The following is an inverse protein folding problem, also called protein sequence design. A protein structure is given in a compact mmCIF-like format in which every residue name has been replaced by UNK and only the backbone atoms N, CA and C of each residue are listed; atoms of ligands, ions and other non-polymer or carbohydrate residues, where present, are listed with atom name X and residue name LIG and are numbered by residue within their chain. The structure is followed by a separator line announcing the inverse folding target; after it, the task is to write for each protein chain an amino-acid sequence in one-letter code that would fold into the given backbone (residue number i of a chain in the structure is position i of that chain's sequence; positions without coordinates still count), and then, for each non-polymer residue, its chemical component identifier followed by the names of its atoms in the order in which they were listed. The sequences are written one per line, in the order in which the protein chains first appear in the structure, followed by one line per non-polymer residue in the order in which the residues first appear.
data_IF_693158653494
#
_entry.id   IF_693158653494
#
_cell.length_a   1.000
_cell.length_b   1.000
_cell.length_c   1.000
_cell.angle_alpha   90.00
_cell.angle_beta   90.00
_cell.angle_gamma   90.00
#
_symmetry.space_group_name_H-M   'P 1'
#
loop_
_entity.id
_entity.type
_entity.pdbx_description
1 polymer ?
#
# COMPACT_ATOMS: atom_id res chain seq x y z
N UNK A 1 -14.42 -8.83 8.96
CA UNK A 1 -13.40 -7.79 8.12
C UNK A 1 -12.75 -6.94 9.64
N UNK A 2 -11.36 -7.00 9.18
CA UNK A 2 -10.88 -5.68 10.63
C UNK A 2 -10.52 -4.64 10.09
N UNK A 3 -11.40 -3.36 10.59
CA UNK A 3 -10.55 -1.81 10.50
C UNK A 3 -9.81 -1.75 11.33
N UNK A 4 -8.58 -2.17 11.12
CA UNK A 4 -7.27 -1.69 12.14
C UNK A 4 -6.18 -1.42 11.03
N UNK A 5 -6.14 -0.96 10.15
CA UNK A 5 -5.15 -0.64 9.29
C UNK A 5 -5.26 1.26 8.62
N UNK A 6 -4.49 1.66 8.58
CA UNK A 6 -4.24 3.05 8.00
C UNK A 6 -3.06 2.99 7.26
N UNK A 7 -2.93 3.91 6.12
CA UNK A 7 -1.87 4.37 5.32
C UNK A 7 -2.06 5.97 5.38
N UNK A 8 -0.07 6.46 5.55
CA UNK A 8 -0.08 7.62 5.87
C UNK A 8 1.09 7.90 4.92
N UNK A 9 1.49 9.49 4.57
CA UNK A 9 2.20 10.03 4.49
C UNK A 9 2.89 11.60 5.45
N UNK A 10 3.67 12.27 4.25
CA UNK A 10 4.74 13.62 5.64
C UNK A 10 2.66 14.54 5.34
N UNK A 11 2.13 14.72 4.88
CA UNK A 11 0.72 14.66 4.80
C UNK A 11 -0.20 15.19 6.13
N UNK A 12 -0.10 13.73 7.07
CA UNK A 12 -0.50 13.48 7.94
C UNK A 12 0.38 14.10 9.10
N UNK A 13 -0.45 15.09 10.05
CA UNK A 13 0.16 15.50 11.56
C UNK A 13 -0.48 14.58 12.46
N UNK A 14 0.61 13.45 12.50
CA UNK A 14 0.71 12.10 13.55
C UNK A 14 0.86 12.82 15.42
N UNK A 15 -0.17 12.84 15.79
CA UNK A 15 -0.25 12.97 17.54
C UNK A 15 0.26 12.24 18.24
N UNK A 16 -0.34 11.09 18.28
CA UNK A 16 0.30 9.73 19.10
C UNK A 16 -0.57 8.68 18.21
N UNK A 17 0.49 7.32 18.14
CA UNK A 17 0.91 5.96 17.57
C UNK A 17 0.64 5.44 18.83
N UNK A 18 0.33 5.79 19.99
CA UNK A 18 -0.08 5.10 21.15
C UNK A 18 -1.33 5.55 21.30
N UNK A 19 -1.85 6.52 21.20
CA UNK A 19 -3.25 6.80 21.44
C UNK A 19 -4.00 6.08 20.04
N UNK A 20 -3.52 6.13 18.88
CA UNK A 20 -4.07 5.19 17.60
C UNK A 20 -3.99 3.69 17.91
N UNK A 21 -3.40 3.16 18.55
CA UNK A 21 -2.92 1.45 19.16
C UNK A 21 -3.92 1.20 20.22
N UNK A 22 -4.26 2.37 20.86
CA UNK A 22 -5.35 1.71 21.92
C UNK A 22 -6.56 2.29 21.61
N UNK A 23 -7.47 2.95 20.50
CA UNK A 23 -7.79 3.57 19.39
C UNK A 23 -8.50 1.88 18.57
N UNK A 24 -7.70 0.82 18.41
CA UNK A 24 -7.89 -0.09 17.95
C UNK A 24 -6.51 -0.54 16.55
N UNK A 25 -6.19 0.64 16.09
CA UNK A 25 -4.90 0.23 14.81
C UNK A 25 -3.74 -0.98 15.24
N UNK A 26 -3.74 -1.60 14.41
CA UNK A 26 -2.60 -2.80 14.31
C UNK A 26 -1.60 -2.34 13.48
N UNK A 27 -1.64 -1.78 12.18
CA UNK A 27 -0.80 -1.98 11.30
C UNK A 27 -0.80 -0.42 10.17
N UNK A 28 0.25 0.58 10.32
CA UNK A 28 0.82 1.46 9.04
C UNK A 28 1.22 1.16 8.21
N UNK A 29 0.46 1.69 6.93
CA UNK A 29 1.44 1.72 5.63
C UNK A 29 2.10 3.14 5.55
N UNK A 30 3.52 3.32 5.17
CA UNK A 30 3.31 4.78 5.07
C UNK A 30 4.15 5.26 3.91
N UNK A 31 4.06 6.17 3.33
CA UNK A 31 4.92 6.70 2.07
C UNK A 31 6.46 6.54 2.14
N UNK A 32 6.83 6.14 1.45
CA UNK A 32 8.76 5.69 1.11
C UNK A 32 8.85 6.71 0.55
N UNK A 33 8.95 6.37 -0.69
CA UNK A 33 9.22 7.16 -2.16
C UNK A 33 8.40 6.99 -3.06
N UNK A 34 8.91 8.02 -4.23
CA UNK A 34 8.14 8.74 -5.10
C UNK A 34 9.11 8.50 -6.20
N UNK A 35 9.02 7.96 -7.51
CA UNK A 35 10.24 8.06 -8.09
C UNK A 35 11.79 7.37 -7.91
N UNK A 36 12.03 8.20 -8.43
CA UNK A 36 13.68 8.03 -8.51
C UNK A 36 14.54 8.75 -7.02
N UNK A 37 13.81 9.83 -6.95
CA UNK A 37 14.26 10.99 -6.12
C UNK A 37 13.74 11.73 -5.02
N UNK A 38 12.28 11.54 -4.71
CA UNK A 38 11.61 11.36 -3.47
C UNK A 38 11.53 10.65 -2.43
N UNK A 39 12.31 10.91 -1.46
CA UNK A 39 12.11 10.49 0.02
C UNK A 39 10.72 11.18 0.89
N UNK A 40 9.92 10.62 1.65
CA UNK A 40 8.71 11.17 2.38
C UNK A 40 9.70 11.86 3.52
N UNK A 41 10.14 12.89 4.03
CA UNK A 41 11.06 13.69 4.51
C UNK A 41 10.05 13.07 6.33
N UNK A 42 8.79 12.77 6.32
CA UNK A 42 8.46 11.92 7.92
C UNK A 42 9.25 10.07 8.13
N UNK A 43 9.15 9.47 7.27
CA UNK A 43 9.31 8.09 6.91
C UNK A 43 10.24 7.77 8.15
N UNK A 44 11.30 8.25 8.59
CA UNK A 44 11.77 7.82 9.31
C UNK A 44 11.71 7.86 10.73
N UNK A 45 11.28 9.33 11.33
CA UNK A 45 10.87 9.53 12.94
C UNK A 45 9.04 8.16 12.68
N UNK A 46 8.56 8.58 11.81
CA UNK A 46 7.43 7.54 12.15
C UNK A 46 7.28 6.28 11.54
N UNK A 47 8.11 5.74 11.08
CA UNK A 47 8.59 4.37 11.15
C UNK A 47 9.43 4.23 12.93
N UNK A 48 10.34 4.72 12.91
CA UNK A 48 10.52 4.54 14.51
C UNK A 48 9.56 4.56 15.59
N UNK A 49 8.31 5.65 16.01
CA UNK A 49 7.39 5.99 16.78
C UNK A 49 6.09 4.57 16.34
N UNK A 50 6.13 4.05 14.98
CA UNK A 50 4.80 3.43 14.81
C UNK A 50 5.56 1.78 15.63
N UNK A 51 6.78 1.66 15.21
CA UNK A 51 7.50 0.73 15.95
C UNK A 51 7.92 0.28 16.98
N UNK A 52 8.00 1.56 17.64
CA UNK A 52 7.88 2.13 19.29
C UNK A 52 6.50 1.67 20.12
N UNK A 53 5.24 2.31 19.16
CA UNK A 53 4.17 2.42 19.49
C UNK A 53 3.58 0.37 19.42
N UNK A 54 4.41 -0.66 19.11
CA UNK A 54 4.21 -1.89 18.64
C UNK A 54 3.10 -2.73 17.40
N UNK A 55 3.01 -1.40 16.78
CA UNK A 55 2.54 -1.35 15.26
C UNK A 55 2.93 -2.35 14.29
N UNK A 56 2.40 -2.60 13.09
CA UNK A 56 2.98 -3.16 12.23
C UNK A 56 3.32 -1.84 11.04
N UNK A 57 4.28 -2.32 10.90
CA UNK A 57 5.06 -1.36 10.21
C UNK A 57 5.19 -1.67 8.01
N UNK A 58 4.55 -0.93 7.12
CA UNK A 58 4.57 -1.16 6.06
C UNK A 58 4.67 0.00 5.26
N UNK A 59 5.44 -0.61 4.10
CA UNK A 59 5.84 1.01 2.99
C UNK A 59 5.39 0.76 1.90
N UNK A 60 5.25 1.85 0.90
CA UNK A 60 4.60 2.26 0.15
C UNK A 60 5.63 3.07 -0.84
N UNK A 61 6.04 2.91 -2.51
CA UNK A 61 6.84 3.38 -3.36
C UNK A 61 5.21 3.96 -4.23
N UNK A 62 5.27 5.51 -4.83
CA UNK A 62 4.14 5.97 -5.07
C UNK A 62 4.95 5.93 -6.81
N UNK A 63 4.36 5.15 -7.55
CA UNK A 63 4.76 5.10 -8.58
C UNK A 63 4.26 6.24 -10.05
N UNK A 64 5.48 6.51 -10.82
CA UNK A 64 5.79 7.32 -11.62
C UNK A 64 5.97 7.05 -13.30
N UNK A 65 5.53 7.24 -14.38
CA UNK A 65 6.27 6.97 -15.46
C UNK A 65 7.87 7.02 -15.32
N UNK A 66 8.08 6.06 -15.92
CA UNK A 66 9.90 6.30 -16.01
C UNK A 66 10.41 4.61 -16.13
N UNK A 67 11.76 4.71 -15.49
CA UNK A 67 12.57 3.41 -14.99
C UNK A 67 12.39 2.95 -13.70
N UNK A 68 11.13 1.81 -13.71
CA UNK A 68 10.68 0.69 -13.27
C UNK A 68 12.14 0.71 -11.89
N UNK A 69 12.82 0.14 -12.76
CA UNK A 69 14.04 -0.84 -11.88
C UNK A 69 14.63 0.60 -11.24
N UNK A 70 14.90 1.37 -11.70
CA UNK A 70 15.89 2.28 -10.70
C UNK A 70 15.10 2.92 -9.79
N UNK A 71 13.28 2.96 -9.74
CA UNK A 71 12.14 3.17 -8.84
C UNK A 71 12.52 1.86 -7.97
N UNK A 72 12.69 0.65 -8.29
CA UNK A 72 12.43 -0.01 -6.98
C UNK A 72 13.52 -0.74 -6.23
N UNK A 73 14.88 -0.65 -6.99
CA UNK A 73 15.73 0.07 -6.11
C UNK A 73 16.21 0.89 -5.42
N UNK A 74 15.38 2.52 -6.17
CA UNK A 74 15.39 3.55 -4.72
C UNK A 74 14.28 3.10 -3.68
N UNK A 75 13.30 2.58 -3.72
CA UNK A 75 12.15 2.06 -2.74
C UNK A 75 13.16 1.28 -2.04
N UNK A 76 13.60 0.24 -2.14
CA UNK A 76 14.23 -0.81 -1.23
C UNK A 76 15.40 -0.14 -0.30
N UNK A 77 16.49 0.78 -1.41
CA UNK A 77 17.04 1.20 -0.24
C UNK A 77 16.73 2.27 0.46
N UNK A 78 15.86 2.59 0.82
CA UNK A 78 15.30 3.53 1.68
C UNK A 78 14.34 2.90 2.69
N UNK A 79 13.43 2.09 2.12
CA UNK A 79 13.34 0.74 3.55
C UNK A 79 13.73 0.04 4.22
N UNK A 80 15.01 -0.43 3.40
CA UNK A 80 15.76 -1.11 3.93
C UNK A 80 15.38 -2.85 4.25
N UNK A 81 14.34 -3.21 5.37
CA UNK A 81 14.34 -4.43 5.65
C UNK A 81 12.80 -4.31 6.45
N UNK A 82 12.62 -5.21 6.95
CA UNK A 82 11.41 -5.39 8.28
C UNK A 82 10.16 -4.66 7.64
N UNK A 83 9.61 -4.05 6.48
CA UNK A 83 8.70 -3.83 5.76
C UNK A 83 7.83 -4.52 5.25
N UNK A 84 6.30 -4.86 5.07
CA UNK A 84 5.80 -4.67 4.16
C UNK A 84 5.64 -3.85 3.35
N UNK A 85 6.36 -4.41 1.42
CA UNK A 85 6.39 -3.32 0.68
C UNK A 85 5.22 -3.46 -0.16
N UNK A 86 4.57 -2.30 -1.08
CA UNK A 86 3.46 -1.94 -1.94
C UNK A 86 4.35 -1.20 -3.06
N UNK A 87 3.53 -1.81 -3.79
CA UNK A 87 3.43 -0.40 -5.53
C UNK A 87 2.25 0.18 -5.22
N UNK A 88 2.10 1.28 -5.11
CA UNK A 88 0.90 2.26 -5.50
C UNK A 88 1.07 2.87 -7.10
N UNK A 89 -0.15 1.95 -7.39
CA UNK A 89 -0.22 2.13 -8.31
C UNK A 89 -1.36 2.94 -8.81
N UNK A 90 -0.99 4.26 -9.27
CA UNK A 90 -2.37 5.54 -9.22
C UNK A 90 -2.27 6.53 -10.20
N UNK A 91 -2.93 7.65 -10.91
CA UNK A 91 -2.58 8.78 -11.19
C UNK A 91 -1.95 9.71 -10.62
N UNK A 92 -0.49 10.07 -11.56
CA UNK A 92 0.10 11.22 -10.86
C UNK A 92 -0.19 12.79 -11.35
N UNK A 93 -0.79 13.50 -10.51
CA UNK A 93 -1.26 14.43 -10.68
C UNK A 93 -0.14 15.67 -11.11
N UNK A 94 1.07 15.18 -10.51
CA UNK A 94 2.29 15.61 -11.16
C UNK A 94 2.96 16.06 -11.69
N UNK A 95 3.02 14.64 -13.22
CA UNK A 95 3.34 14.49 -14.33
C UNK A 95 2.46 13.22 -15.29
N UNK A 96 3.71 12.35 -15.44
CA UNK A 96 2.93 10.94 -16.31
C UNK A 96 2.80 9.68 -15.21
N UNK A 97 1.97 9.62 -15.48
CA UNK A 97 1.34 8.14 -15.17
C UNK A 97 2.22 6.33 -14.86
N UNK A 98 2.18 5.89 -14.06
CA UNK A 98 3.08 4.57 -14.29
C UNK A 98 2.03 3.52 -15.26
N UNK A 99 3.19 3.29 -16.74
CA UNK A 99 1.96 2.20 -17.13
C UNK A 99 2.15 0.91 -16.63
N UNK A 100 0.96 0.31 -17.22
CA UNK A 100 1.07 -1.20 -16.76
C UNK A 100 2.41 -1.97 -16.65
N UNK A 101 3.04 -1.83 -18.02
CA UNK A 101 4.10 -2.52 -18.15
C UNK A 101 5.37 -2.48 -16.66
N UNK A 102 5.38 -0.72 -17.00
CA UNK A 102 6.40 -0.43 -15.73
C UNK A 102 6.15 -0.93 -14.48
N UNK A 103 4.78 -1.04 -13.79
CA UNK A 103 4.10 -1.62 -12.87
C UNK A 103 4.71 -2.98 -12.67
N UNK A 104 4.20 -3.67 -13.73
CA UNK A 104 4.62 -5.10 -14.33
C UNK A 104 6.69 -5.47 -13.89
N UNK A 105 7.30 -5.05 -14.17
CA UNK A 105 8.52 -4.00 -13.99
C UNK A 105 9.33 -4.27 -12.69
N UNK A 106 8.12 -3.39 -12.21
CA UNK A 106 8.56 -2.71 -10.96
C UNK A 106 8.53 -4.29 -9.52
N UNK A 107 7.45 -4.38 -9.91
CA UNK A 107 7.15 -5.76 -9.29
C UNK A 107 8.02 -6.93 -9.20
N UNK A 108 8.46 -7.38 -10.43
CA UNK A 108 9.68 -7.95 -10.70
C UNK A 108 10.67 -7.73 -10.20
N UNK A 109 11.18 -6.74 -10.27
CA UNK A 109 12.20 -5.93 -9.24
C UNK A 109 11.98 -6.39 -7.74
N UNK A 110 11.18 -6.07 -7.47
CA UNK A 110 11.04 -5.88 -5.83
C UNK A 110 11.02 -7.60 -5.47
N UNK A 111 10.38 -8.52 -5.96
CA UNK A 111 10.61 -10.35 -6.17
C UNK A 111 12.06 -10.52 -6.76
N UNK A 112 12.61 -10.23 -7.60
CA UNK A 112 14.24 -10.49 -7.65
C UNK A 112 14.94 -10.56 -6.49
N UNK A 113 14.34 -9.21 -5.87
CA UNK A 113 15.76 -8.55 -4.77
C UNK A 113 15.71 -9.12 -3.49
N UNK A 114 14.17 -9.58 -3.20
CA UNK A 114 13.86 -10.13 -1.93
C UNK A 114 13.24 -11.21 -2.02
N UNK A 115 12.94 -11.18 -2.88
CA UNK A 115 12.23 -12.90 -2.66
C UNK A 115 10.68 -12.93 -2.71
N UNK A 116 10.03 -12.02 -2.76
CA UNK A 116 8.71 -11.77 -2.54
C UNK A 116 8.34 -10.28 -3.05
N UNK A 117 6.95 -11.02 -3.73
CA UNK A 117 5.92 -9.70 -4.39
C UNK A 117 5.33 -8.79 -3.43
N UNK A 118 5.37 -7.54 -3.74
CA UNK A 118 5.00 -6.68 -3.05
C UNK A 118 3.55 -6.38 -3.17
N UNK A 119 2.92 -5.89 -2.36
CA UNK A 119 1.33 -5.53 -2.63
C UNK A 119 1.42 -5.07 -3.70
N UNK A 120 -0.05 -4.68 -4.45
CA UNK A 120 -0.63 -3.31 -5.52
C UNK A 120 -1.68 -2.64 -4.61
N UNK A 121 -1.16 -1.30 -4.32
CA UNK A 121 -2.54 -0.65 -4.18
C UNK A 121 -2.77 -0.14 -5.68
N UNK A 122 -4.13 -0.10 -5.74
CA UNK A 122 -4.35 0.79 -6.82
C UNK A 122 -6.12 0.76 -6.78
N UNK A 123 -6.67 1.51 -7.59
CA UNK A 123 -8.14 1.59 -7.42
C UNK A 123 -8.55 1.70 -9.15
N UNK A 124 -9.47 2.73 -9.75
CA UNK A 124 -9.63 2.07 -10.83
C UNK A 124 -8.51 2.32 -11.93
N UNK A 125 -7.47 2.86 -12.12
CA UNK A 125 -6.15 2.75 -12.63
C UNK A 125 -6.11 1.22 -12.98
N UNK A 126 -6.11 0.27 -11.88
CA UNK A 126 -5.60 -0.86 -12.16
C UNK A 126 -6.44 -1.41 -13.38
N UNK A 127 -8.35 -1.22 -13.05
CA UNK A 127 -9.38 -1.74 -13.80
C UNK A 127 -8.86 -1.53 -15.48
N UNK A 128 -8.79 -0.08 -15.25
CA UNK A 128 -8.92 0.42 -16.68
C UNK A 128 -7.96 -0.07 -17.53
N UNK A 129 -6.40 -0.27 -16.72
CA UNK A 129 -4.96 -0.87 -17.79
C UNK A 129 -5.03 -2.02 -17.94
N UNK A 130 -6.02 -2.64 -16.82
CA UNK A 130 -6.49 -4.39 -17.52
C UNK A 130 -7.45 -4.56 -18.97
N UNK A 131 -8.29 -3.56 -18.76
CA UNK A 131 -9.45 -3.74 -19.49
C UNK A 131 -8.41 -2.97 -20.96
N UNK A 132 -7.82 -1.96 -20.95
CA UNK A 132 -7.58 -1.74 -22.13
C UNK A 132 -6.27 -2.87 -22.99
N UNK A 133 -5.27 -3.63 -21.58
CA UNK A 133 -4.64 -4.14 -22.05
C UNK A 133 -5.21 -5.88 -22.81
N UNK A 134 -6.81 -5.81 -22.43
CA UNK A 134 -7.58 -7.32 -22.77
C UNK A 134 -6.73 -8.30 -21.79
N UNK A 135 -6.10 -8.09 -20.39
CA UNK A 135 -6.08 -8.52 -19.60
C UNK A 135 -7.41 -9.17 -19.09
N UNK A 136 -7.27 -10.66 -18.65
CA UNK A 136 -8.51 -10.81 -17.74
C UNK A 136 -8.63 -12.56 -16.56
N UNK A 137 -7.63 -12.36 -17.07
CA UNK A 137 -7.18 -14.23 -16.48
C UNK A 137 -5.43 -13.81 -15.51
N UNK A 138 -5.23 -14.31 -14.43
CA UNK A 138 -3.92 -14.15 -13.81
C UNK A 138 -3.01 -14.60 -14.23
N UNK A 139 -3.18 -15.20 -15.16
CA UNK A 139 -1.88 -15.88 -15.90
C UNK A 139 -1.84 -15.51 -17.29
N UNK A 140 -2.63 -14.17 -17.82
CA UNK A 140 -1.66 -12.89 -18.42
C UNK A 140 -1.16 -12.01 -18.00
N UNK A 141 -0.40 -11.84 -16.42
CA UNK A 141 -0.16 -11.20 -15.87
C UNK A 141 0.46 -11.60 -14.25
N UNK A 142 1.89 -10.86 -14.24
CA UNK A 142 2.41 -11.04 -13.24
C UNK A 142 1.90 -9.90 -12.10
N UNK A 143 1.09 -8.77 -12.28
CA UNK A 143 0.59 -8.35 -11.17
C UNK A 143 -0.49 -9.15 -10.19
N UNK A 144 -0.87 -10.51 -11.06
CA UNK A 144 -1.91 -11.49 -10.37
C UNK A 144 -1.10 -12.00 -8.96
N UNK A 145 0.10 -11.99 -8.77
CA UNK A 145 0.87 -12.81 -7.74
C UNK A 145 1.39 -11.30 -6.61
N UNK A 146 0.72 -10.27 -7.04
CA UNK A 146 0.89 -9.42 -5.75
C UNK A 146 -0.67 -9.43 -4.74
N UNK A 147 -0.41 -9.22 -3.71
CA UNK A 147 -1.63 -9.19 -3.05
C UNK A 147 -2.52 -7.74 -3.53
N UNK A 148 -3.56 -7.73 -3.37
CA UNK A 148 -4.27 -6.63 -3.72
C UNK A 148 -5.10 -5.79 -2.44
N UNK A 149 -4.16 -4.27 -2.70
CA UNK A 149 -4.69 -3.46 -1.79
C UNK A 149 -5.80 -2.52 -2.80
N UNK A 150 -7.25 -2.46 -2.54
CA UNK A 150 -7.95 -1.98 -3.46
C UNK A 150 -8.50 -0.62 -2.54
N UNK A 151 -8.33 0.19 -3.73
CA UNK A 151 -9.04 1.57 -3.33
C UNK A 151 -10.52 1.97 -3.62
N UNK A 152 -11.13 1.92 -3.41
CA UNK A 152 -13.17 2.04 -3.64
C UNK A 152 -13.71 2.73 -2.25
N UNK A 153 -14.34 3.93 -2.45
CA UNK A 153 -14.83 4.25 -1.93
C UNK A 153 -16.16 4.02 -1.96
N UNK A 154 -16.92 3.20 -1.30
CA UNK A 154 -18.13 2.65 -1.41
C UNK A 154 -18.66 1.56 -0.41
N UNK A 155 -19.72 0.99 -0.76
CA UNK A 155 -20.16 -0.07 0.04
C UNK A 155 -19.72 -1.33 0.39
N UNK A 156 -19.06 -1.35 -1.04
CA UNK A 156 -18.76 -2.76 -1.51
C UNK A 156 -17.39 -2.94 -2.77
N UNK A 157 -16.27 -3.22 -2.64
CA UNK A 157 -15.57 -3.53 -2.98
C UNK A 157 -15.62 -4.22 -4.36
N UNK A 158 -14.96 -3.95 -5.82
CA UNK A 158 -15.15 -4.62 -6.78
C UNK A 158 -13.74 -5.09 -7.51
N UNK A 159 -13.61 -6.19 -7.00
CA UNK A 159 -12.33 -7.04 -7.55
C UNK A 159 -12.05 -6.97 -8.89
N UNK A 160 -11.05 -7.23 -9.84
CA UNK A 160 -10.72 -7.36 -10.76
C UNK A 160 -10.50 -8.67 -11.07
N UNK A 161 -11.02 -8.89 -12.38
CA UNK A 161 -11.12 -10.40 -12.50
C UNK A 161 -9.53 -11.06 -12.29
N UNK A 162 -8.21 -10.75 -12.19
CA UNK A 162 -7.23 -11.34 -11.81
C UNK A 162 -6.68 -11.71 -10.63
N UNK A 163 -7.39 -11.35 -9.52
CA UNK A 163 -7.79 -11.43 -8.01
C UNK A 163 -8.72 -12.10 -8.08
N UNK A 164 -8.85 -13.47 -6.64
CA UNK A 164 -10.07 -14.00 -6.12
C UNK A 164 -10.31 -13.28 -5.10
N UNK A 165 -10.02 -12.09 -4.64
CA UNK A 165 -10.10 -11.17 -3.19
C UNK A 165 -8.93 -10.13 -3.21
N UNK A 166 -9.54 -9.47 -2.13
CA UNK A 166 -8.61 -8.14 -1.94
C UNK A 166 -8.47 -8.91 -0.53
N UNK A 167 -6.85 -8.44 -0.03
CA UNK A 167 -6.59 -7.97 1.16
C UNK A 167 -6.89 -7.17 2.06
N UNK A 168 -6.35 -6.21 1.27
CA UNK A 168 -6.35 -4.83 2.03
C UNK A 168 -7.72 -3.86 1.33
N UNK A 169 -8.51 -2.97 1.68
CA UNK A 169 -9.57 -2.61 0.82
C UNK A 169 -9.59 -1.12 1.83
N UNK A 170 -9.23 -0.03 0.94
CA UNK A 170 -9.19 1.04 1.60
C UNK A 170 -10.59 2.00 0.93
N UNK A 171 -11.40 1.78 2.13
CA UNK A 171 -12.62 2.40 1.90
C UNK A 171 -12.87 3.75 2.01
N UNK A 172 -12.61 4.74 2.60
CA UNK A 172 -12.52 6.12 2.87
C UNK A 172 -11.35 6.93 2.51
N UNK A 173 -10.80 8.15 1.97
CA UNK A 173 -9.91 8.78 2.37
C UNK A 173 -9.51 9.76 3.71
N UNK A 174 -10.44 9.84 4.37
CA UNK A 174 -11.09 10.73 5.91
C UNK A 174 -11.86 11.55 5.32
N UNK A 175 -12.53 11.64 3.83
CA UNK A 175 -13.57 13.09 2.99
C UNK A 175 -14.52 12.03 3.13
N UNK A 176 -14.04 11.23 1.70
CA UNK A 176 -14.99 10.63 1.10
C UNK A 176 -15.35 9.29 1.20
N UNK A 177 -16.22 8.58 1.42
CA UNK A 177 -16.92 6.90 1.30
C UNK A 177 -17.22 6.58 2.99
N UNK A 178 -17.73 5.30 3.69
CA UNK A 178 -18.74 5.30 4.23
C UNK A 178 -17.23 5.88 5.77
N UNK A 179 -18.12 6.11 7.24
CA UNK A 179 -16.91 6.22 8.09
C UNK A 179 -17.08 4.64 8.84
N UNK A 180 -15.79 4.79 9.80
CA UNK A 180 -14.99 6.29 10.25
C UNK A 180 -14.00 6.48 9.44
N UNK A 181 -13.97 7.82 9.59
CA UNK A 181 -13.21 8.54 8.59
C UNK A 181 -11.87 9.24 9.29
N UNK A 182 -11.89 9.39 11.25
CA UNK A 182 -11.03 9.92 11.81
C UNK A 182 -10.56 8.64 12.82
N UNK A 183 -9.28 8.22 13.33
CA UNK A 183 -8.99 7.90 14.28
C UNK A 183 -7.90 8.28 15.23
N UNK A 184 -8.19 8.55 17.14
CA UNK A 184 -7.58 9.58 17.37
C UNK A 184 -6.10 9.08 17.73
N UNK A 185 -5.13 10.33 17.68
CA UNK A 185 -3.98 9.83 17.82
C UNK A 185 -3.46 10.07 16.03
N UNK A 186 -4.29 9.83 15.20
CA UNK A 186 -3.92 10.59 13.45
C UNK A 186 -4.90 11.41 12.93
N UNK A 187 -6.11 11.52 13.53
CA UNK A 187 -7.14 12.49 13.13
C UNK A 187 -7.79 11.63 11.83
N UNK A 188 -8.38 12.85 10.94
CA UNK A 188 -8.80 12.43 9.57
C UNK A 188 -7.93 12.02 8.86
N UNK A 189 -7.97 10.76 8.27
CA UNK A 189 -7.03 9.91 7.66
C UNK A 189 -7.66 8.71 6.59
N UNK A 190 -6.99 8.04 5.63
CA UNK A 190 -7.17 6.95 4.60
C UNK A 190 -7.25 5.82 5.40
N UNK A 191 -8.76 4.72 5.71
CA UNK A 191 -8.54 4.10 6.64
C UNK A 191 -9.29 2.92 5.68
N UNK A 192 -8.42 1.43 5.93
CA UNK A 192 -8.07 0.13 5.39
C UNK A 192 -8.75 -0.57 6.42
N UNK A 193 -9.76 -1.28 5.63
CA UNK A 193 -10.10 -3.05 6.07
C UNK A 193 -9.36 -4.22 5.65
N UNK A 194 -8.68 -5.18 6.68
CA UNK A 194 -8.10 -6.64 6.54
C UNK A 194 -9.24 -7.34 5.98
N UNK A 195 -9.23 -8.19 4.84
CA UNK A 195 -9.80 -9.02 5.16
C UNK A 195 -9.38 -10.74 5.49
N UNK A 196 -9.89 -10.38 6.92
CA UNK A 196 -9.59 -11.24 8.04
C UNK A 196 -9.78 -10.62 9.14
N UNK A 197 -9.25 -11.53 10.48
CA UNK A 197 -8.83 -11.46 12.16
C UNK A 197 -7.95 -10.56 12.35
N UNK A 198 -7.82 -9.86 13.27
CA UNK A 198 -6.34 -9.40 13.77
C UNK A 198 -5.33 -10.57 14.13
N UNK A 199 -5.37 -11.61 14.40
CA UNK A 199 -4.34 -12.99 14.27
C UNK A 199 -3.81 -13.03 12.79
N UNK A 200 -5.35 -12.93 11.94
CA UNK A 200 -4.49 -13.33 10.64
C UNK A 200 -3.57 -12.14 9.91
N UNK A 201 -4.01 -10.83 10.36
CA UNK A 201 -3.40 -9.61 9.91
C UNK A 201 -1.32 -9.88 10.37
N UNK A 202 -1.53 -10.00 11.56
CA UNK A 202 -0.41 -10.24 11.89
C UNK A 202 0.64 -10.98 11.81
N UNK A 203 -0.23 -12.52 11.22
CA UNK A 203 0.24 -13.90 10.45
C UNK A 203 0.73 -13.51 8.95
N UNK A 204 0.08 -12.49 8.34
CA UNK A 204 0.05 -12.11 7.03
C UNK A 204 1.23 -10.92 7.00
N UNK A 205 1.52 -10.03 7.58
CA UNK A 205 3.10 -9.01 8.34
C UNK A 205 4.14 -10.09 8.32
N UNK A 206 3.61 -10.98 9.11
CA UNK A 206 5.20 -11.98 9.59
C UNK A 206 5.55 -12.73 8.18
N UNK A 207 4.72 -13.37 7.31
CA UNK A 207 4.81 -13.53 5.62
C UNK A 207 5.15 -12.55 5.00
N UNK A 208 4.73 -11.64 5.10
CA UNK A 208 5.34 -10.53 3.90
C UNK A 208 6.14 -9.73 3.77
N UNK A 209 6.87 -9.61 5.35
CA UNK A 209 8.04 -8.81 5.60
C UNK A 209 9.15 -9.21 5.12
N UNK A 210 10.12 -8.44 3.98
CA UNK A 210 11.08 -8.75 3.39
C UNK A 210 12.27 -8.76 4.60
N UNK A 211 12.92 -9.76 4.40
CA UNK A 211 14.30 -9.64 5.31
C UNK A 211 15.73 -9.23 4.91
#
# INVERSE_FOLDING_TARGET
MLNAVVDISHHNQISSFEQAKAAGLLAVFHKATQGTLYRDPTLHDHRQRIEAAGLLFGAYHFGVAGDAQAQAEFFLSTVKTGAVLVLDFEPNPQGHDMSLLEAEQFVHQVKQATGRYPGLYSGHTIKEALQQAGISKPAQTELSQCWLWLAQYGPAPLVPKIWSKWTLWQYTDGGFGPPPHELPGIGRCDRDQFNGTAAQLQAFWQAERFQ
#
